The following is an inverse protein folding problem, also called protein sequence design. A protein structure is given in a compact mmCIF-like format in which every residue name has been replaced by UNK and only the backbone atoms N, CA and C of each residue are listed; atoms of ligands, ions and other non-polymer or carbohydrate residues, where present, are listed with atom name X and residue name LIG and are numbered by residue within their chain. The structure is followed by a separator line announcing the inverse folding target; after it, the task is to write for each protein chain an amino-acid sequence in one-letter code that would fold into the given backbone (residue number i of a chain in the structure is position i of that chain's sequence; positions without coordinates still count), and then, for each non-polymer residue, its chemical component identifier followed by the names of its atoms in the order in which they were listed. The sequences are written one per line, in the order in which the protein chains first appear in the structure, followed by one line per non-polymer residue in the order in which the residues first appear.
data_IF_551432784637
#
_entry.id   IF_551432784637
#
_cell.length_a   1.000
_cell.length_b   1.000
_cell.length_c   1.000
_cell.angle_alpha   90.00
_cell.angle_beta   90.00
_cell.angle_gamma   90.00
#
_symmetry.space_group_name_H-M   'P 1'
#
loop_
_entity.id
_entity.type
_entity.pdbx_description
1 polymer ?
#
# COMPACT_ATOMS: atom_id res chain seq x y z
N UNK A 1 12.82 1.05 -13.70
CA UNK A 1 12.66 0.60 -12.34
C UNK A 1 11.65 1.38 -11.64
N UNK A 2 10.12 1.46 -11.29
CA UNK A 2 9.48 2.23 -10.47
C UNK A 2 9.30 1.83 -9.27
N UNK A 3 8.90 3.25 -8.34
CA UNK A 3 8.38 2.94 -7.33
C UNK A 3 7.47 3.63 -7.09
N UNK A 4 6.08 3.06 -6.73
CA UNK A 4 4.56 3.97 -6.51
C UNK A 4 4.66 3.79 -4.68
N UNK A 5 4.56 5.16 -4.23
CA UNK A 5 4.46 5.92 -2.66
C UNK A 5 2.77 6.53 -2.97
N UNK A 6 2.24 5.46 -2.16
CA UNK A 6 0.82 5.68 -1.54
C UNK A 6 0.65 6.82 -0.41
N UNK A 7 -0.14 7.66 0.32
CA UNK A 7 0.12 8.70 1.22
C UNK A 7 -1.02 8.49 1.62
N UNK A 8 -1.74 8.28 2.82
CA UNK A 8 -3.12 8.13 3.51
C UNK A 8 -3.62 9.29 4.43
N UNK A 9 -2.12 9.97 4.94
CA UNK A 9 -2.31 10.82 6.01
C UNK A 9 -3.05 12.29 5.50
N UNK A 10 -4.41 12.73 6.18
CA UNK A 10 -5.12 14.11 6.50
C UNK A 10 -3.98 14.87 6.90
N UNK A 11 -3.00 14.88 7.64
CA UNK A 11 -2.06 15.67 8.59
C UNK A 11 -0.75 16.27 7.43
N UNK A 12 -0.52 15.92 6.62
CA UNK A 12 -0.10 16.10 5.44
C UNK A 12 1.42 16.46 6.05
N UNK A 13 2.58 17.42 6.19
CA UNK A 13 3.75 17.94 6.33
C UNK A 13 3.90 17.53 8.17
N UNK A 14 2.50 17.61 8.90
CA UNK A 14 2.68 17.28 10.20
C UNK A 14 2.09 15.90 10.46
N UNK A 15 2.15 14.70 9.43
CA UNK A 15 2.21 13.42 10.06
C UNK A 15 3.38 12.31 9.78
N UNK A 16 3.47 11.98 10.88
CA UNK A 16 4.89 11.34 11.30
C UNK A 16 5.09 10.45 10.58
N UNK A 17 3.89 9.57 10.28
CA UNK A 17 4.53 8.48 9.22
C UNK A 17 4.65 9.03 7.38
N UNK A 18 4.36 10.04 6.85
CA UNK A 18 4.59 10.93 5.86
C UNK A 18 6.23 11.41 6.13
N UNK A 19 6.89 11.59 7.06
CA UNK A 19 7.78 12.10 7.62
C UNK A 19 8.37 10.62 6.91
N UNK A 20 8.80 9.37 7.99
CA UNK A 20 9.28 8.75 7.45
C UNK A 20 9.49 7.53 6.45
N UNK A 21 8.25 7.60 5.82
CA UNK A 21 7.79 7.01 4.48
C UNK A 21 8.43 8.12 3.48
N UNK A 22 8.57 8.78 3.63
CA UNK A 22 9.66 9.73 2.71
C UNK A 22 10.93 10.06 2.64
N UNK A 23 11.16 9.81 3.85
CA UNK A 23 13.10 9.11 4.48
C UNK A 23 13.24 7.11 3.47
N UNK A 24 12.18 6.46 3.76
CA UNK A 24 12.38 5.52 3.46
C UNK A 24 12.08 5.42 1.43
N UNK A 25 11.58 6.16 1.37
CA UNK A 25 11.95 6.17 -0.41
C UNK A 25 12.37 7.50 -1.26
N UNK A 26 12.92 8.14 -0.48
CA UNK A 26 14.64 8.80 -0.48
C UNK A 26 15.72 7.73 -0.46
N UNK A 27 15.55 7.29 0.46
CA UNK A 27 16.80 6.34 0.24
C UNK A 27 16.32 5.02 -0.24
N UNK A 28 15.43 4.95 -0.63
CA UNK A 28 15.65 3.31 -2.06
C UNK A 28 15.86 4.42 -3.48
N UNK A 29 15.33 5.87 -3.48
CA UNK A 29 15.61 5.39 -4.95
C UNK A 29 17.08 6.55 -4.66
N UNK A 30 17.65 7.02 -3.47
CA UNK A 30 19.06 7.15 -3.95
C UNK A 30 19.90 6.02 -4.31
N UNK A 31 19.60 4.32 -3.45
CA UNK A 31 20.59 3.22 -3.78
C UNK A 31 19.95 2.07 -4.89
N UNK A 32 18.68 2.73 -5.61
CA UNK A 32 18.25 1.73 -6.68
C UNK A 32 18.24 2.71 -7.99
N UNK A 33 18.19 3.93 -7.68
CA UNK A 33 17.90 4.82 -9.16
C UNK A 33 16.40 4.60 -9.46
N UNK A 34 15.37 4.10 -8.63
CA UNK A 34 13.90 3.72 -8.74
C UNK A 34 13.13 5.31 -9.03
N UNK A 35 12.59 5.31 -10.02
CA UNK A 35 11.38 6.87 -10.38
C UNK A 35 10.50 6.58 -9.64
N UNK A 36 9.81 7.49 -8.83
CA UNK A 36 8.61 7.39 -8.02
C UNK A 36 7.33 8.34 -8.66
N UNK A 37 6.41 7.43 -8.50
CA UNK A 37 4.99 7.92 -8.91
C UNK A 37 4.14 7.77 -7.56
N UNK A 38 3.68 9.13 -7.25
CA UNK A 38 2.87 9.90 -6.00
C UNK A 38 1.47 9.90 -6.22
N UNK A 39 0.96 8.80 -5.29
CA UNK A 39 -0.63 8.69 -4.76
C UNK A 39 -0.75 9.10 -3.53
N UNK A 40 -1.09 10.91 -3.67
CA UNK A 40 -1.73 11.07 -1.99
C UNK A 40 -3.14 11.06 -1.87
N UNK A 41 -3.85 10.08 -1.47
CA UNK A 41 -5.03 10.40 -1.20
C UNK A 41 -6.08 11.34 -0.13
N UNK A 42 -5.09 12.11 0.84
CA UNK A 42 -5.63 12.93 1.42
C UNK A 42 -5.84 14.22 -0.10
N UNK A 43 -4.92 14.64 -0.65
CA UNK A 43 -4.82 15.58 -1.64
C UNK A 43 -5.69 15.44 -2.78
N UNK A 44 -6.13 14.20 -3.26
CA UNK A 44 -6.39 13.65 -4.52
C UNK A 44 -6.96 12.25 -3.74
N UNK A 45 -8.46 12.52 -2.87
CA UNK A 45 -9.02 11.24 -3.11
C UNK A 45 -9.88 10.75 -3.98
N UNK A 46 -10.05 9.37 -3.82
CA UNK A 46 -10.48 8.98 -4.82
C UNK A 46 -12.23 8.71 -4.65
N UNK A 47 -12.48 9.04 -5.54
CA UNK A 47 -14.12 8.96 -5.58
C UNK A 47 -14.78 7.60 -4.63
N UNK A 48 -15.60 7.57 -3.90
CA UNK A 48 -16.56 6.46 -3.10
C UNK A 48 -17.22 5.26 -4.23
N UNK A 49 -16.95 4.47 -3.97
CA UNK A 49 -17.32 2.99 -5.14
C UNK A 49 -19.16 3.43 -4.58
N UNK A 50 -19.69 4.00 -5.98
CA UNK A 50 -21.02 4.04 -6.38
C UNK A 50 -22.09 2.52 -6.83
N UNK A 51 -22.93 3.03 -7.29
CA UNK A 51 -23.69 2.10 -7.54
C UNK A 51 -23.64 1.82 -9.07
N UNK A 52 -23.12 2.40 -9.67
CA UNK A 52 -22.20 2.53 -11.10
C UNK A 52 -21.56 1.36 -11.17
N UNK A 53 -20.54 1.82 -10.59
CA UNK A 53 -19.04 1.39 -10.32
C UNK A 53 -18.84 0.02 -10.08
N UNK A 54 -19.84 -0.38 -8.92
CA UNK A 54 -20.54 -1.56 -8.12
C UNK A 54 -20.89 -2.48 -9.64
N UNK A 55 -22.17 -2.14 -9.73
CA UNK A 55 -22.61 -2.23 -11.47
C UNK A 55 -21.46 -2.93 -12.33
N UNK A 56 -20.56 -1.92 -12.76
CA UNK A 56 -19.74 -2.09 -13.68
C UNK A 56 -18.46 -3.40 -13.44
N UNK A 57 -18.36 -3.06 -12.40
CA UNK A 57 -17.19 -3.92 -11.90
C UNK A 57 -17.44 -5.18 -11.67
N UNK A 58 -18.72 -5.40 -11.57
CA UNK A 58 -19.28 -6.73 -11.54
C UNK A 58 -19.54 -7.47 -12.60
N UNK A 59 -19.57 -6.53 -13.76
CA UNK A 59 -20.17 -6.83 -14.97
C UNK A 59 -18.73 -7.60 -15.82
N UNK A 60 -19.04 -8.24 -16.70
CA UNK A 60 -17.99 -9.49 -17.30
C UNK A 60 -17.33 -8.65 -18.39
N UNK A 61 -15.78 -8.74 -18.68
CA UNK A 61 -15.19 -7.96 -19.14
C UNK A 61 -15.89 -7.98 -20.73
N UNK A 62 -16.33 -8.71 -21.41
CA UNK A 62 -16.86 -8.78 -22.74
C UNK A 62 -18.49 -8.73 -22.75
N UNK A 63 -19.18 -8.25 -21.53
CA UNK A 63 -20.31 -7.36 -21.78
C UNK A 63 -20.29 -6.05 -21.44
N UNK A 64 -18.94 -5.45 -21.30
CA UNK A 64 -18.88 -4.17 -20.68
C UNK A 64 -19.09 -2.91 -21.73
N UNK A 65 -20.19 -2.02 -21.49
CA UNK A 65 -20.59 -1.41 -22.22
C UNK A 65 -19.53 0.06 -22.15
N UNK A 66 -19.56 1.32 -23.42
CA UNK A 66 -18.99 2.18 -23.23
C UNK A 66 -19.40 3.04 -21.59
N UNK A 67 -20.45 2.80 -20.99
CA UNK A 67 -20.80 3.51 -19.57
C UNK A 67 -20.16 2.30 -18.64
N UNK A 68 -20.10 1.37 -18.83
CA UNK A 68 -18.97 0.63 -17.71
C UNK A 68 -17.47 0.96 -17.47
N UNK A 69 -17.09 0.81 -18.93
CA UNK A 69 -15.38 1.45 -19.08
C UNK A 69 -15.61 2.84 -18.61
N UNK A 70 -16.18 3.60 -18.58
CA UNK A 70 -16.35 4.90 -18.22
C UNK A 70 -16.43 4.90 -17.10
N UNK A 71 -17.25 4.20 -15.92
CA UNK A 71 -17.52 4.41 -14.65
C UNK A 71 -16.35 3.53 -13.88
N UNK A 72 -15.64 2.83 -14.42
CA UNK A 72 -14.14 1.85 -14.13
C UNK A 72 -13.19 3.14 -14.41
N UNK A 73 -12.64 3.98 -15.40
CA UNK A 73 -11.83 4.94 -15.18
C UNK A 73 -10.78 5.02 -14.56
N UNK A 74 -11.25 5.64 -13.64
CA UNK A 74 -10.13 6.28 -12.14
C UNK A 74 -9.56 4.67 -11.48
N UNK A 75 -10.62 3.38 -11.24
CA UNK A 75 -10.24 2.81 -11.32
C UNK A 75 -9.01 1.43 -11.50
N UNK A 76 -9.24 1.80 -13.38
CA UNK A 76 -8.55 1.03 -13.67
C UNK A 76 -6.82 1.89 -13.56
N UNK A 77 -7.25 3.43 -13.69
CA UNK A 77 -5.91 4.03 -13.45
C UNK A 77 -4.92 3.87 -11.93
N UNK A 78 -5.60 3.16 -11.24
CA UNK A 78 -4.95 3.34 -9.81
C UNK A 78 -4.10 1.70 -9.61
N UNK A 79 -5.29 0.73 -10.83
CA UNK A 79 -4.60 -0.44 -10.48
C UNK A 79 -3.47 -0.49 -11.51
N UNK A 80 -3.41 0.47 -12.85
CA UNK A 80 -2.24 0.76 -13.62
C UNK A 80 -1.04 1.36 -12.79
N UNK A 81 -1.01 2.13 -11.83
CA UNK A 81 -0.35 2.62 -10.76
C UNK A 81 0.75 1.27 -10.17
N UNK A 82 -0.67 0.63 -9.75
CA UNK A 82 0.30 -0.78 -8.74
C UNK A 82 0.61 -1.84 -9.75
N UNK A 83 0.65 -1.87 -11.39
CA UNK A 83 0.93 -2.61 -12.06
C UNK A 83 2.21 -2.31 -12.53
N UNK A 84 2.03 -0.92 -13.06
CA UNK A 84 3.60 -0.50 -13.31
C UNK A 84 5.10 -0.20 -12.21
N UNK A 85 4.54 -0.81 -11.17
CA UNK A 85 5.23 -0.65 -10.06
C UNK A 85 6.25 -1.73 -9.94
N UNK A 86 7.32 -1.43 -9.42
CA UNK A 86 8.29 -2.85 -9.04
C UNK A 86 8.17 -2.47 -7.98
N UNK A 87 8.09 -1.45 -6.73
CA UNK A 87 7.96 -1.87 -5.62
C UNK A 87 6.86 -0.73 -4.83
N UNK A 88 6.78 -0.67 -3.58
CA UNK A 88 5.28 0.05 -3.09
C UNK A 88 5.79 0.12 -1.85
N UNK A 89 5.56 1.69 -1.17
CA UNK A 89 5.63 2.38 0.18
C UNK A 89 4.37 2.75 0.32
N UNK A 90 3.62 2.67 1.34
CA UNK A 90 2.37 3.02 1.76
C UNK A 90 2.58 3.66 3.12
N UNK A 91 2.14 5.25 3.25
CA UNK A 91 1.98 5.53 4.79
C UNK A 91 1.37 5.98 5.11
N UNK A 92 0.42 5.60 6.49
CA UNK A 92 -0.27 5.79 6.49
C UNK A 92 -0.85 5.81 8.31
N UNK A 93 -2.20 6.76 8.81
CA UNK A 93 -2.10 7.00 10.16
C UNK A 93 -3.32 5.67 10.32
N UNK A 94 -3.28 5.10 11.72
CA UNK A 94 -4.64 4.42 12.39
C UNK A 94 -5.32 5.03 13.19
N UNK A 95 -6.67 5.22 11.88
CA UNK A 95 -8.05 5.89 12.23
C UNK A 95 -8.78 4.87 12.97
N UNK A 96 -9.43 5.31 13.87
CA UNK A 96 -10.22 3.98 14.53
C UNK A 96 -9.96 2.33 14.93
N UNK A 97 -8.65 2.47 15.10
CA UNK A 97 -8.26 1.04 14.65
C UNK A 97 -7.77 0.36 13.46
N UNK A 98 -8.16 1.09 12.45
CA UNK A 98 -7.75 0.83 10.64
C UNK A 98 -7.83 1.99 10.08
N UNK A 99 -7.23 1.60 8.78
CA UNK A 99 -7.00 2.93 7.57
C UNK A 99 -8.11 3.74 7.60
N UNK A 100 -7.90 4.65 7.42
CA UNK A 100 -8.40 6.19 7.00
C UNK A 100 -9.10 6.15 6.04
N UNK A 101 -10.46 6.47 6.04
CA UNK A 101 -11.74 6.51 4.93
C UNK A 101 -11.31 6.55 3.30
N UNK A 102 -10.19 7.44 3.48
CA UNK A 102 -9.75 7.44 2.11
C UNK A 102 -9.06 6.44 1.51
N UNK A 103 -8.44 5.99 2.25
CA UNK A 103 -7.32 4.74 1.59
C UNK A 103 -8.31 3.26 1.35
N UNK A 104 -9.40 3.01 2.65
CA UNK A 104 -11.02 2.07 2.28
C UNK A 104 -11.00 2.77 0.64
N UNK A 105 -11.43 3.65 0.67
CA UNK A 105 -12.20 4.26 -1.00
C UNK A 105 -11.20 3.93 -2.00
N UNK A 106 -9.68 3.74 -1.89
CA UNK A 106 -8.83 3.62 -2.38
C UNK A 106 -8.64 2.16 -2.82
N UNK A 107 -9.13 1.04 -1.38
CA UNK A 107 -8.94 -0.37 -1.65
C UNK A 107 -9.86 -0.92 -2.41
N UNK A 108 -10.65 -0.08 -2.10
CA UNK A 108 -12.30 -0.94 -3.05
C UNK A 108 -12.18 -0.84 -4.35
N UNK A 109 -11.58 0.54 -5.01
CA UNK A 109 -11.26 0.95 -6.29
C UNK A 109 -10.53 -0.01 -6.84
N UNK A 110 -9.74 -0.70 -6.06
CA UNK A 110 -8.19 -1.71 -6.97
C UNK A 110 -8.34 -2.86 -6.45
N UNK A 111 -8.93 -3.63 -5.42
CA UNK A 111 -9.56 -4.84 -5.04
C UNK A 111 -10.62 -5.42 -6.03
N UNK A 112 -10.62 -5.70 -6.97
CA UNK A 112 -11.46 -6.14 -7.88
C UNK A 112 -11.65 -7.03 -8.71
N UNK A 113 -12.79 -7.93 -8.70
CA UNK A 113 -13.09 -9.35 -8.97
C UNK A 113 -12.51 -9.51 -10.51
N UNK A 114 -12.11 -10.09 -11.26
CA UNK A 114 -11.93 -10.66 -12.36
C UNK A 114 -10.72 -9.58 -12.90
N UNK A 115 -10.19 -8.72 -12.86
CA UNK A 115 -9.41 -7.62 -12.57
C UNK A 115 -7.83 -7.86 -11.84
N UNK A 116 -7.73 -7.58 -10.27
CA UNK A 116 -6.42 -7.97 -9.59
C UNK A 116 -7.01 -8.88 -8.94
N UNK A 117 -8.23 -9.32 -8.79
CA UNK A 117 -8.10 -10.89 -8.12
C UNK A 117 -9.09 -12.00 -9.08
N UNK A 118 -8.77 -13.50 -8.94
CA UNK A 118 -10.29 -14.06 -9.77
C UNK A 118 -10.99 -15.22 -8.37
N UNK A 119 -12.08 -15.13 -8.11
CA UNK A 119 -12.75 -15.99 -7.49
C UNK A 119 -12.23 -17.90 -7.51
N UNK A 120 -11.76 -18.47 -7.00
CA UNK A 120 -11.59 -20.41 -7.10
C UNK A 120 -12.44 -20.63 -5.94
N UNK A 121 -13.02 -21.92 -6.24
CA UNK A 121 -13.54 -22.68 -5.08
C UNK A 121 -12.28 -22.77 -4.31
N UNK A 122 -11.18 -23.05 -4.27
CA UNK A 122 -10.02 -22.93 -3.10
C UNK A 122 -10.18 -21.21 -2.16
N UNK A 123 -11.09 -20.07 -2.87
CA UNK A 123 -10.70 -19.35 -2.37
C UNK A 123 -10.07 -18.01 -3.76
N UNK A 124 -9.83 -16.63 -2.93
CA UNK A 124 -9.37 -15.99 -3.80
C UNK A 124 -7.58 -16.20 -4.31
N UNK A 125 -7.42 -15.80 -5.75
CA UNK A 125 -5.89 -16.26 -6.32
C UNK A 125 -6.02 -14.68 -6.61
N UNK A 126 -5.09 -13.57 -6.33
CA UNK A 126 -4.41 -12.58 -6.62
C UNK A 126 -3.96 -12.82 -8.22
N UNK A 127 -4.15 -11.72 -9.07
CA UNK A 127 -3.89 -11.90 -10.42
C UNK A 127 -2.46 -10.64 -11.02
N UNK A 128 -1.83 -9.68 -9.65
CA UNK A 128 -0.86 -8.91 -9.72
C UNK A 128 0.71 -9.47 -9.71
N UNK A 129 1.36 -9.79 -10.26
CA UNK A 129 2.92 -9.80 -9.83
C UNK A 129 3.23 -9.36 -8.61
N UNK A 130 3.97 -10.64 -7.84
CA UNK A 130 4.02 -10.38 -6.01
C UNK A 130 5.37 -9.08 -6.60
N UNK A 131 5.74 -8.34 -5.44
CA UNK A 131 6.77 -7.52 -5.40
C UNK A 131 6.78 -6.58 -3.73
N UNK A 132 8.03 -6.19 -3.26
CA UNK A 132 7.88 -5.96 -2.41
C UNK A 132 7.46 -4.25 -1.86
N UNK A 133 6.44 -4.52 -0.66
CA UNK A 133 5.40 -3.71 0.04
C UNK A 133 5.96 -3.22 1.01
N UNK A 134 5.97 -1.67 1.69
CA UNK A 134 6.12 -1.24 2.45
C UNK A 134 5.15 -0.29 3.40
N UNK A 135 4.57 -1.11 4.35
CA UNK A 135 3.91 -0.04 5.19
C UNK A 135 4.41 0.55 6.62
N UNK A 136 4.69 1.40 6.19
CA UNK A 136 4.76 2.74 7.49
C UNK A 136 4.00 3.14 8.26
N UNK A 137 3.21 2.95 9.70
CA UNK A 137 2.08 2.99 10.10
C UNK A 137 2.36 4.25 11.38
N UNK A 138 1.15 4.87 11.76
CA UNK A 138 1.46 5.41 12.88
C UNK A 138 -0.13 5.57 13.52
N UNK A 139 0.38 5.82 14.98
CA UNK A 139 -0.66 5.12 15.88
C UNK A 139 -0.39 6.55 17.17
N UNK A 140 -1.58 7.13 17.44
CA UNK A 140 -1.38 7.87 18.63
C UNK A 140 -1.44 7.22 20.19
N UNK A 141 -1.95 5.71 20.11
CA UNK A 141 -2.11 4.78 21.15
C UNK A 141 -0.95 3.94 21.13
N UNK A 142 -0.64 2.88 22.01
CA UNK A 142 0.44 1.92 21.61
C UNK A 142 -0.16 1.18 21.07
N UNK A 143 0.72 -0.07 19.82
CA UNK A 143 -0.08 -0.93 19.78
C UNK A 143 0.61 -2.01 19.82
N UNK A 144 -0.40 -3.41 20.29
CA UNK A 144 -0.18 -4.40 20.68
C UNK A 144 -0.86 -5.54 21.45
N UNK A 145 -0.45 -6.80 22.16
CA UNK A 145 -1.55 -7.42 22.70
C UNK A 145 -1.97 -7.23 23.90
N UNK A 146 -0.98 -6.86 24.36
CA UNK A 146 -0.75 -6.32 26.15
C UNK A 146 -1.14 -4.85 26.89
N UNK A 147 -2.01 -5.09 27.46
CA UNK A 147 -2.84 -3.54 28.02
C UNK A 147 -1.11 -3.03 28.40
N UNK A 148 -1.28 -1.38 28.20
CA UNK A 148 -2.42 -0.56 27.53
C UNK A 148 -2.21 -0.85 26.12
N UNK A 149 -1.51 -1.32 25.57
CA UNK A 149 -1.76 -1.22 23.76
C UNK A 149 -3.12 -1.82 23.35
N UNK A 150 -3.38 -1.05 22.09
CA UNK A 150 -4.64 -1.21 21.13
C UNK A 150 -4.28 -2.75 20.26
N UNK A 151 -5.11 -3.44 20.32
CA UNK A 151 -5.28 -4.38 19.09
C UNK A 151 -4.96 -3.65 17.64
N UNK A 152 -4.04 -4.30 17.17
CA UNK A 152 -3.67 -4.02 15.81
C UNK A 152 -4.75 -4.63 14.57
N UNK A 153 -5.45 -3.94 14.15
CA UNK A 153 -6.42 -4.47 12.87
C UNK A 153 -6.02 -3.83 11.46
N UNK A 154 -5.01 -2.82 11.68
CA UNK A 154 -4.71 -2.24 10.28
C UNK A 154 -3.44 -2.67 9.98
N UNK A 155 -2.64 -3.89 10.47
CA UNK A 155 -1.54 -4.66 9.61
C UNK A 155 -2.13 -5.51 9.41
N UNK A 156 -2.27 -6.45 10.14
CA UNK A 156 -3.60 -7.77 9.62
C UNK A 156 -4.47 -7.38 8.11
N UNK A 157 -5.30 -6.40 8.46
CA UNK A 157 -6.24 -6.13 7.43
C UNK A 157 -5.42 -5.69 5.98
N UNK A 158 -4.70 -5.02 6.09
CA UNK A 158 -3.69 -4.35 4.88
C UNK A 158 -3.19 -6.10 3.94
N UNK A 159 -2.36 -6.67 5.36
CA UNK A 159 -1.83 -8.38 4.65
C UNK A 159 -2.28 -8.76 4.25
N UNK A 160 -4.33 -9.10 4.38
CA UNK A 160 -4.78 -9.94 4.00
C UNK A 160 -5.41 -9.38 2.37
N UNK A 161 -5.60 -7.86 2.57
CA UNK A 161 -6.14 -7.25 1.43
C UNK A 161 -5.36 -7.25 0.01
N UNK A 162 -3.51 -6.95 0.92
CA UNK A 162 -2.85 -6.68 -0.22
C UNK A 162 -2.73 -8.01 -0.83
N UNK A 163 -2.82 -9.05 0.11
CA UNK A 163 -2.12 -10.92 -0.35
C UNK A 163 -3.75 -11.55 -1.35
N UNK A 164 -4.48 -10.64 -1.58
CA UNK A 164 -5.64 -10.74 -1.83
C UNK A 164 -5.72 -10.71 -3.71
N UNK A 165 -4.58 -9.24 -3.95
CA UNK A 165 -4.45 -8.73 -5.31
C UNK A 165 -3.09 -9.64 -5.32
N UNK A 166 -2.44 -10.21 -5.22
CA UNK A 166 -1.02 -10.97 -5.21
C UNK A 166 -0.10 -10.41 -4.42
N UNK A 167 -0.15 -9.40 -3.80
CA UNK A 167 0.98 -8.54 -3.30
C UNK A 167 1.17 -9.08 -1.93
N UNK A 168 2.10 -9.78 -1.62
CA UNK A 168 2.72 -10.89 -0.20
C UNK A 168 3.53 -10.04 -0.12
N UNK A 169 4.70 -9.71 -0.12
CA UNK A 169 5.67 -9.61 0.68
C UNK A 169 5.69 -8.22 1.04
N UNK A 170 4.92 -8.22 2.33
CA UNK A 170 4.77 -7.12 3.17
C UNK A 170 5.59 -6.69 4.26
N UNK A 171 6.66 -5.80 4.53
CA UNK A 171 7.25 -5.34 5.32
C UNK A 171 6.36 -4.03 6.16
N UNK A 172 6.59 -4.16 7.42
CA UNK A 172 5.95 -3.00 8.25
C UNK A 172 7.38 -2.21 9.00
N UNK A 173 7.11 -0.83 9.73
CA UNK A 173 7.46 0.16 10.07
C UNK A 173 6.31 0.83 10.98
N UNK A 174 6.52 0.17 12.13
CA UNK A 174 5.01 1.34 12.95
C UNK A 174 5.56 2.17 14.29
N UNK A 175 5.18 3.28 14.10
CA UNK A 175 5.28 4.43 14.67
C UNK A 175 4.36 4.30 15.96
N UNK A 176 4.11 4.18 17.08
CA UNK A 176 3.11 4.21 17.84
C UNK A 176 3.26 5.26 19.11
N UNK A 177 2.54 5.37 19.68
CA UNK A 177 2.26 6.48 21.24
C UNK A 177 2.67 7.87 20.97
N UNK A 178 2.25 8.09 19.72
CA UNK A 178 2.57 9.33 18.79
C UNK A 178 1.62 10.28 19.70
N UNK A 179 0.48 10.18 20.42
CA UNK A 179 -0.22 10.78 21.79
C UNK A 179 0.41 11.25 22.98
N UNK A 180 1.42 10.48 23.51
CA UNK A 180 2.08 10.47 24.99
C UNK A 180 3.02 11.23 25.59
N UNK A 181 3.43 12.50 24.46
CA UNK A 181 4.30 13.81 24.72
C UNK A 181 5.75 13.30 23.72
N UNK A 182 6.30 14.77 23.71
CA UNK A 182 7.57 14.71 22.76
C UNK A 182 8.42 13.51 22.97
N UNK A 183 8.79 12.81 23.91
CA UNK A 183 9.80 12.15 24.12
C UNK A 183 9.53 10.76 23.83
N UNK A 184 8.14 10.37 23.77
CA UNK A 184 7.44 9.38 23.41
C UNK A 184 7.50 9.49 21.37
N UNK A 185 7.48 10.37 20.69
CA UNK A 185 7.62 10.62 19.50
C UNK A 185 8.91 10.69 18.89
N UNK A 186 9.44 10.91 20.05
CA UNK A 186 11.04 10.85 19.09
C UNK A 186 11.75 9.47 19.76
N UNK A 187 11.31 8.64 20.68
CA UNK A 187 11.25 7.69 20.87
C UNK A 187 10.69 6.67 19.54
N UNK A 188 10.11 6.95 19.20
CA UNK A 188 9.13 6.04 18.15
C UNK A 188 9.50 6.67 16.59
N UNK A 189 9.76 7.68 16.48
CA UNK A 189 10.47 8.23 14.99
C UNK A 189 11.98 7.68 15.27
N UNK A 190 13.08 7.78 16.39
CA UNK A 190 13.87 6.89 16.07
C UNK A 190 14.16 5.30 15.96
N UNK A 191 13.40 4.61 16.77
CA UNK A 191 13.03 3.58 16.35
C UNK A 191 12.57 3.12 14.75
N UNK A 192 12.06 4.18 14.34
CA UNK A 192 11.28 3.89 12.60
C UNK A 192 12.39 4.39 11.97
N UNK A 193 13.54 5.30 11.98
CA UNK A 193 14.44 5.60 11.43
C UNK A 193 15.56 4.72 11.54
N UNK A 194 16.15 3.51 12.80
CA UNK A 194 16.54 2.60 12.53
C UNK A 194 16.35 1.67 11.87
N UNK A 195 15.33 1.26 11.41
CA UNK A 195 14.52 -0.31 10.46
C UNK A 195 14.48 0.54 9.06
N UNK A 196 14.82 2.06 8.53
CA UNK A 196 14.72 2.21 7.30
C UNK A 196 15.92 1.04 6.45
N UNK A 197 17.18 1.51 7.04
CA UNK A 197 18.48 0.76 6.24
C UNK A 197 18.20 -1.17 6.52
N UNK A 198 17.43 -1.86 6.67
CA UNK A 198 17.10 -3.21 7.16
C UNK A 198 15.93 -3.30 6.04
N UNK A 199 14.82 -2.42 6.00
CA UNK A 199 13.64 -2.46 5.07
C UNK A 199 14.44 -2.56 3.40
N UNK A 200 15.25 -1.41 3.27
CA UNK A 200 15.83 -0.62 2.05
C UNK A 200 16.37 -2.24 1.94
N UNK A 201 17.76 -2.88 2.79
CA UNK A 201 18.51 -4.00 1.38
C UNK A 201 17.45 -4.95 1.48
N UNK A 202 16.12 -5.48 2.03
CA UNK A 202 14.98 -6.43 1.39
C UNK A 202 14.53 -5.80 0.42
N UNK A 203 14.31 -5.22 0.13
CA UNK A 203 13.29 -4.46 -0.99
C UNK A 203 14.31 -4.42 -2.84
N UNK A 204 15.67 -4.21 -2.38
CA UNK A 204 16.41 -4.32 -3.07
C UNK A 204 17.19 -5.58 -3.33
N UNK A 205 17.01 -6.65 -2.54
CA UNK A 205 16.99 -7.81 -2.84
C UNK A 205 15.89 -8.55 -3.35
N UNK A 206 14.66 -8.38 -3.10
CA UNK A 206 13.86 -8.53 -4.29
C UNK A 206 13.41 -7.95 -5.26
N UNK A 207 14.01 -7.02 -5.53
CA UNK A 207 13.83 -5.99 -7.26
C UNK A 207 14.91 -6.78 -7.73
N UNK A 208 16.38 -7.01 -7.35
CA UNK A 208 17.25 -8.43 -7.88
C UNK A 208 17.01 -8.92 -8.33
N UNK A 209 16.20 -10.19 -7.77
CA UNK A 209 15.71 -11.01 -7.89
C UNK A 209 14.12 -10.94 -8.92
N UNK A 210 13.76 -10.29 -8.81
CA UNK A 210 12.75 -10.10 -10.40
C UNK A 210 13.62 -9.56 -11.42
N UNK A 211 14.29 -8.59 -11.22
CA UNK A 211 15.61 -8.59 -12.17
C UNK A 211 16.21 -9.94 -12.76
N UNK A 212 16.41 -10.73 -11.70
CA UNK A 212 17.03 -11.69 -12.45
C UNK A 212 15.89 -12.92 -13.15
N UNK A 213 14.79 -12.90 -12.86
CA UNK A 213 13.69 -13.97 -12.86
C UNK A 213 13.30 -13.66 -14.30
N UNK A 214 13.17 -12.14 -14.58
CA UNK A 214 12.66 -11.55 -15.88
C UNK A 214 13.71 -11.93 -16.98
N UNK A 215 15.00 -11.69 -16.66
CA UNK A 215 16.56 -12.15 -17.65
C UNK A 215 15.76 -13.94 -18.43
N UNK A 216 15.62 -14.14 -17.16
CA UNK A 216 15.48 -16.13 -17.24
C UNK A 216 14.44 -16.72 -18.43
N UNK A 217 13.36 -15.92 -18.10
CA UNK A 217 11.78 -16.07 -18.76
C UNK A 217 12.62 -15.20 -19.93
N UNK A 218 12.97 -14.28 -20.26
CA UNK A 218 13.40 -14.08 -21.69
C UNK A 218 14.39 -14.76 -23.07
N UNK A 219 14.90 -15.51 -22.32
CA UNK A 219 16.23 -16.30 -22.72
C UNK A 219 15.37 -17.76 -22.72
N UNK A 220 14.27 -17.62 -22.43
CA UNK A 220 13.20 -19.59 -23.10
C UNK A 220 12.54 -18.82 -23.79
#
# INVERSE_FOLDING_TARGET
MTLLHISASPREALSHSRKIGQMLVDRLCAETGLEVTRRDLAQTPPPWPDGRFAEASLCPDDQRTKRHRRDLEISESLIAELEAADALVIDSPMHNFTVPATFKAWIDLVVRPNRTFRGTPAGKVGLLADRPVVLVMASGGPVGEAPPAQTDFLTPYLRYVLATIGLRDLSTICLDSLRRGPDAVDRAETAAMARIDGIAAHVRDRLDRQALAAKASAAT
#
